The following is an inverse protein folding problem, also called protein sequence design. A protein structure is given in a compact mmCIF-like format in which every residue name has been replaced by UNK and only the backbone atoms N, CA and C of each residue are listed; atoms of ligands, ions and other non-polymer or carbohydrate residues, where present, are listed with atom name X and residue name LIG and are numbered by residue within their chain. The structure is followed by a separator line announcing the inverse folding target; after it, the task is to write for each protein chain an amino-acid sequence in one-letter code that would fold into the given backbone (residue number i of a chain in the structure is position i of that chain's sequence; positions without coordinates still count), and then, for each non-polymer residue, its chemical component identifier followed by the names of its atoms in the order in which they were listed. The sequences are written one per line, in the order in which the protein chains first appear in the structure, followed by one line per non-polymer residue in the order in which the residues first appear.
data_IF_271033759041
#
_entry.id   IF_271033759041
#
_cell.length_a   1.000
_cell.length_b   1.000
_cell.length_c   1.000
_cell.angle_alpha   90.00
_cell.angle_beta   90.00
_cell.angle_gamma   90.00
#
_symmetry.space_group_name_H-M   'P 1'
#
loop_
_entity.id
_entity.type
_entity.pdbx_description
1 polymer ?
#
# COMPACT_ATOMS: atom_id res chain seq x y z
N UNK A 1 22.29 -3.72 18.69
CA UNK A 1 21.86 -2.86 18.80
C UNK A 1 20.74 -2.30 19.98
N UNK A 2 21.21 -1.67 20.58
CA UNK A 2 19.97 -1.58 21.53
C UNK A 2 19.21 0.01 21.43
N UNK A 3 18.11 0.15 21.33
CA UNK A 3 16.81 1.18 21.60
C UNK A 3 17.26 1.91 22.83
N UNK A 4 17.01 3.28 22.69
CA UNK A 4 17.12 4.42 23.62
C UNK A 4 15.79 3.79 24.41
N UNK A 5 15.89 4.72 25.76
CA UNK A 5 15.04 4.40 27.03
C UNK A 5 13.79 5.31 26.35
N UNK A 6 12.64 4.61 26.03
CA UNK A 6 11.18 5.37 25.90
C UNK A 6 10.71 5.60 26.71
N UNK A 7 9.19 5.85 27.03
CA UNK A 7 8.06 5.47 28.12
C UNK A 7 7.02 4.75 26.53
N UNK A 8 6.81 3.91 27.37
CA UNK A 8 5.35 2.77 27.07
C UNK A 8 4.30 3.00 27.68
N UNK A 9 2.95 3.12 27.00
CA UNK A 9 1.91 3.12 27.16
C UNK A 9 1.18 2.24 26.18
N UNK A 10 -0.29 1.55 26.77
CA UNK A 10 -0.60 0.23 26.10
C UNK A 10 -2.46 0.35 26.09
N UNK A 11 -2.76 1.51 25.45
CA UNK A 11 -4.25 2.11 25.80
C UNK A 11 -5.01 1.24 25.72
N UNK A 12 -6.02 1.00 26.21
CA UNK A 12 -7.04 -0.21 26.38
C UNK A 12 -8.28 0.28 24.94
N UNK A 13 -8.44 1.38 24.81
CA UNK A 13 -9.93 1.99 23.65
C UNK A 13 -8.59 2.58 22.82
N UNK A 14 -9.81 3.24 21.71
CA UNK A 14 -9.33 3.81 21.16
C UNK A 14 -9.57 5.22 21.13
N UNK A 15 -10.06 5.77 22.04
CA UNK A 15 -10.40 7.07 22.79
C UNK A 15 -9.58 7.36 23.32
N UNK A 16 -8.58 6.53 24.37
CA UNK A 16 -7.45 6.33 25.03
C UNK A 16 -6.06 6.78 24.48
N UNK A 17 -6.65 5.80 22.93
CA UNK A 17 -5.11 6.51 22.16
C UNK A 17 -4.62 7.50 21.72
N UNK A 18 -5.97 7.63 20.94
CA UNK A 18 -6.21 9.45 20.65
C UNK A 18 -5.65 10.60 21.59
N UNK A 19 -6.38 10.41 22.74
CA UNK A 19 -6.09 11.11 23.92
C UNK A 19 -4.24 11.48 24.20
N UNK A 20 -3.95 9.80 24.43
CA UNK A 20 -2.23 10.24 24.18
C UNK A 20 -1.78 10.75 23.04
N UNK A 21 -2.55 10.32 21.99
CA UNK A 21 -1.03 11.28 21.07
C UNK A 21 -1.32 12.64 20.92
N UNK A 22 -2.56 13.41 21.73
CA UNK A 22 -2.76 14.62 21.86
C UNK A 22 -2.38 14.99 23.22
N UNK A 23 -1.96 14.50 24.14
CA UNK A 23 -1.85 15.09 24.93
C UNK A 23 -0.06 14.33 25.58
N UNK A 24 1.17 13.85 24.63
CA UNK A 24 2.29 13.72 24.53
C UNK A 24 3.06 14.54 23.56
N UNK A 25 3.76 14.79 23.69
CA UNK A 25 4.65 15.36 22.48
C UNK A 25 5.58 14.41 22.14
N UNK A 26 5.76 14.26 20.58
CA UNK A 26 6.41 13.13 19.95
C UNK A 26 6.38 11.84 19.94
N UNK A 27 5.16 11.63 20.37
CA UNK A 27 4.72 9.97 20.86
C UNK A 27 4.75 9.50 19.19
N UNK A 28 4.69 7.91 19.44
CA UNK A 28 4.88 7.27 18.03
C UNK A 28 3.88 6.27 18.26
N UNK A 29 3.03 5.94 17.16
CA UNK A 29 1.87 4.88 17.39
C UNK A 29 3.37 3.60 17.13
N UNK A 30 3.05 2.51 18.25
CA UNK A 30 3.46 0.94 18.09
C UNK A 30 2.26 0.47 17.81
N UNK A 31 2.21 -0.31 16.29
CA UNK A 31 1.35 -1.16 15.82
C UNK A 31 2.24 -2.25 15.66
N UNK A 32 2.84 -2.91 14.31
CA UNK A 32 2.97 -4.01 14.39
C UNK A 32 4.64 -4.19 14.50
N UNK A 33 5.25 -2.67 14.48
CA UNK A 33 6.61 -2.93 15.25
C UNK A 33 7.65 -3.09 14.11
N UNK A 34 7.35 -3.83 12.94
CA UNK A 34 8.11 -4.59 12.18
C UNK A 34 9.16 -3.58 11.69
N UNK A 35 9.14 -1.97 10.93
CA UNK A 35 10.24 -0.91 11.10
C UNK A 35 10.35 0.05 11.95
N UNK A 36 9.32 0.33 13.31
CA UNK A 36 9.67 1.44 13.94
C UNK A 36 10.50 0.70 15.02
N UNK A 37 10.57 -0.43 15.33
CA UNK A 37 11.52 -1.09 16.38
C UNK A 37 12.84 -0.98 15.81
N UNK A 38 12.84 -1.31 14.41
CA UNK A 38 14.17 -1.42 13.27
C UNK A 38 14.88 0.04 13.85
N UNK A 39 14.23 1.27 13.11
CA UNK A 39 14.59 2.97 13.39
C UNK A 39 15.02 2.69 14.73
N UNK A 40 14.40 2.21 15.74
CA UNK A 40 14.40 2.73 17.47
C UNK A 40 15.79 2.16 17.55
N UNK A 41 16.06 0.81 17.51
CA UNK A 41 17.31 -0.13 17.18
C UNK A 41 18.33 0.58 16.76
N UNK A 42 18.60 1.04 15.28
CA UNK A 42 19.32 1.38 14.67
C UNK A 42 19.15 3.11 15.20
N UNK A 43 18.52 4.02 15.96
CA UNK A 43 18.96 5.10 16.22
C UNK A 43 18.28 5.76 15.34
N UNK A 44 17.62 5.78 14.27
CA UNK A 44 16.86 6.19 12.90
C UNK A 44 15.64 7.51 13.68
N UNK A 45 14.77 6.82 15.02
CA UNK A 45 14.08 7.36 15.59
C UNK A 45 13.99 7.50 17.01
N UNK A 46 13.22 8.27 17.28
CA UNK A 46 13.63 9.01 18.88
C UNK A 46 12.34 9.61 19.48
N UNK A 47 11.20 8.89 19.85
CA UNK A 47 9.93 9.22 20.38
C UNK A 47 10.20 9.56 21.61
N UNK A 48 9.39 9.80 22.54
CA UNK A 48 9.46 10.63 24.04
C UNK A 48 8.66 9.36 23.98
N UNK A 49 7.55 8.63 23.69
CA UNK A 49 6.34 7.97 24.18
C UNK A 49 6.30 6.42 22.60
N UNK A 50 6.21 5.77 23.21
CA UNK A 50 5.29 4.46 22.05
C UNK A 50 4.01 4.50 22.77
N UNK A 51 2.87 4.57 21.76
CA UNK A 51 1.72 4.49 22.22
C UNK A 51 1.22 3.21 21.54
N UNK A 52 1.06 1.76 22.09
CA UNK A 52 0.89 0.74 21.44
C UNK A 52 -0.59 0.75 21.77
N UNK A 53 -0.87 0.46 20.20
CA UNK A 53 -2.26 0.03 19.78
C UNK A 53 -2.39 -1.40 20.12
N UNK A 54 -1.64 -2.45 20.15
CA UNK A 54 -2.11 -3.70 19.65
C UNK A 54 -3.39 -4.59 21.09
N UNK A 55 -3.92 -3.54 21.45
CA UNK A 55 -4.57 -4.01 22.86
C UNK A 55 -6.34 -3.53 22.35
N UNK A 56 -6.17 -2.83 20.94
CA UNK A 56 -7.18 -2.28 20.79
C UNK A 56 -8.10 -2.99 19.74
N UNK A 57 -9.26 -3.95 19.86
CA UNK A 57 -9.43 -5.06 19.14
C UNK A 57 -9.98 -3.84 17.81
N UNK A 58 -11.15 -3.01 18.11
CA UNK A 58 -11.80 -2.61 17.28
C UNK A 58 -10.97 -1.87 16.16
N UNK A 59 -9.92 -1.86 15.99
CA UNK A 59 -8.84 -1.61 14.99
C UNK A 59 -8.22 -2.70 14.22
N UNK A 60 -8.83 -3.73 14.51
CA UNK A 60 -8.23 -5.16 13.72
C UNK A 60 -9.89 -6.05 13.21
N UNK A 61 -9.66 -5.82 11.91
CA UNK A 61 -10.85 -6.16 11.09
C UNK A 61 -10.72 -6.23 9.77
N UNK A 62 -11.82 -7.36 8.95
CA UNK A 62 -12.00 -6.76 7.76
C UNK A 62 -13.20 -7.58 7.69
N UNK A 63 -14.00 -6.27 7.23
CA UNK A 63 -15.47 -6.38 6.92
C UNK A 63 -15.80 -5.84 5.35
N UNK A 64 -16.85 -6.52 4.84
CA UNK A 64 -17.78 -6.84 3.65
C UNK A 64 -19.09 -6.52 3.30
N UNK A 65 -19.50 -5.12 3.14
CA UNK A 65 -20.77 -4.36 3.07
C UNK A 65 -21.94 -4.29 1.78
N UNK A 66 -20.77 -5.27 0.87
CA UNK A 66 -21.39 -5.42 -0.66
C UNK A 66 -20.92 -4.57 -1.28
N UNK A 67 -20.77 -2.91 -1.03
CA UNK A 67 -20.29 -2.06 -1.86
C UNK A 67 -18.78 -1.73 -1.40
N UNK A 68 -17.78 -2.24 0.03
CA UNK A 68 -17.00 -1.65 -0.15
C UNK A 68 -16.01 -3.06 0.64
N UNK A 69 -15.07 -2.88 0.89
CA UNK A 69 -14.15 -3.88 1.99
C UNK A 69 -13.24 -2.89 2.52
N UNK A 70 -13.37 -2.72 4.15
CA UNK A 70 -13.08 -2.11 4.63
C UNK A 70 -11.78 -2.80 5.80
N UNK A 71 -10.53 -2.26 5.47
CA UNK A 71 -9.60 -3.16 6.35
C UNK A 71 -9.27 -2.32 8.15
N UNK A 72 -9.36 -2.53 9.28
CA UNK A 72 -8.73 -1.99 10.08
C UNK A 72 -7.37 -1.75 10.05
N UNK A 73 -6.34 -0.73 10.86
CA UNK A 73 -5.24 -0.15 10.65
C UNK A 73 -4.58 -1.60 11.30
N UNK A 74 -5.37 -1.95 12.38
CA UNK A 74 -4.66 -3.34 13.36
C UNK A 74 -4.60 -4.83 12.53
N UNK A 75 -5.27 -4.82 11.40
CA UNK A 75 -5.51 -6.29 10.92
C UNK A 75 -3.75 -6.56 10.32
N UNK A 76 -3.52 -7.87 10.79
CA UNK A 76 -2.16 -8.68 10.46
C UNK A 76 -2.07 -8.48 9.04
N UNK A 77 -1.38 -8.39 8.28
CA UNK A 77 -1.09 -8.72 7.12
C UNK A 77 -1.13 -10.84 6.71
N UNK A 78 -0.60 -11.17 7.63
CA UNK A 78 -1.35 -12.59 7.58
C UNK A 78 -2.74 -13.23 7.79
N UNK A 79 -3.94 -12.05 8.01
CA UNK A 79 -5.26 -12.38 8.38
C UNK A 79 -5.06 -11.85 7.00
N UNK A 80 -4.80 -10.98 6.26
CA UNK A 80 -5.68 -10.44 5.28
C UNK A 80 -5.04 -11.65 4.19
N UNK A 81 -3.12 -12.54 3.65
CA UNK A 81 -3.53 -13.35 3.48
C UNK A 81 -3.84 -14.48 3.40
N UNK A 82 -4.55 -15.09 4.45
CA UNK A 82 -5.78 -16.03 4.96
C UNK A 82 -7.07 -15.76 4.60
N UNK A 83 -7.78 -14.18 4.29
CA UNK A 83 -8.61 -13.90 4.23
C UNK A 83 -9.59 -14.58 3.28
N UNK A 84 -10.55 -14.89 2.84
CA UNK A 84 -11.63 -15.63 1.86
C UNK A 84 -11.95 -14.29 1.53
N UNK A 85 -12.57 -13.35 2.24
CA UNK A 85 -13.07 -12.19 1.32
C UNK A 85 -11.92 -11.37 0.69
N UNK A 86 -11.22 -11.04 1.26
CA UNK A 86 -9.28 -10.75 0.43
C UNK A 86 -9.18 -11.28 -0.47
N UNK A 87 -9.61 -12.30 -0.21
CA UNK A 87 -8.94 -13.32 -1.51
C UNK A 87 -10.26 -13.00 -3.05
N UNK A 88 -11.50 -13.18 -2.15
CA UNK A 88 -12.58 -13.01 -3.33
C UNK A 88 -12.92 -11.72 -4.11
N UNK A 89 -12.36 -10.56 -3.07
CA UNK A 89 -13.45 -9.34 -3.57
C UNK A 89 -12.22 -8.32 -3.85
N UNK A 90 -10.80 -8.85 -3.73
CA UNK A 90 -9.41 -8.18 -3.37
C UNK A 90 -8.06 -8.87 -3.80
N UNK A 91 -8.45 -9.30 -4.99
CA UNK A 91 -7.28 -10.94 -5.23
C UNK A 91 -5.90 -9.97 -5.17
N UNK A 92 -6.00 -9.03 -5.90
CA UNK A 92 -4.45 -8.24 -5.95
C UNK A 92 -3.87 -7.81 -5.01
N UNK A 93 -4.55 -7.71 -3.95
CA UNK A 93 -4.05 -7.06 -1.79
C UNK A 93 -3.59 -8.51 -1.74
N UNK A 94 -3.92 -9.67 -2.00
CA UNK A 94 -3.50 -10.79 -1.25
C UNK A 94 -2.20 -11.36 -1.90
N UNK A 95 -2.17 -10.57 -3.43
CA UNK A 95 -1.20 -11.24 -4.29
C UNK A 95 0.36 -10.44 -4.46
N UNK A 96 -0.38 -8.93 -3.41
CA UNK A 96 0.98 -8.29 -3.06
C UNK A 96 1.27 -8.58 -1.96
N UNK A 97 0.76 -9.00 -0.76
CA UNK A 97 0.92 -9.38 0.36
C UNK A 97 2.00 -10.75 0.66
N UNK A 98 1.70 -11.68 -0.20
CA UNK A 98 2.77 -12.67 -0.83
C UNK A 98 4.02 -11.89 -0.32
N UNK A 99 4.34 -11.28 -1.55
CA UNK A 99 5.66 -10.56 -1.70
C UNK A 99 6.45 -10.07 -0.15
N UNK A 100 5.15 -9.29 1.06
CA UNK A 100 5.32 -8.38 1.58
C UNK A 100 6.66 -9.39 2.88
N UNK A 101 7.59 -9.07 3.16
CA UNK A 101 8.56 -9.97 3.61
C UNK A 101 8.63 -11.50 4.03
N UNK A 102 8.73 -11.96 5.23
CA UNK A 102 8.32 -13.20 4.92
C UNK A 102 7.52 -13.16 6.18
N UNK A 103 7.00 -15.01 6.70
CA UNK A 103 6.28 -15.18 7.13
C UNK A 103 5.73 -14.64 9.09
N UNK A 104 7.31 -14.43 9.58
CA UNK A 104 7.11 -13.77 10.57
C UNK A 104 7.12 -12.40 10.46
N UNK A 105 7.52 -11.49 9.70
CA UNK A 105 7.11 -9.93 10.01
C UNK A 105 5.56 -10.19 9.32
N UNK A 106 4.76 -10.60 8.51
CA UNK A 106 3.57 -10.47 8.27
C UNK A 106 2.90 -10.69 9.68
N UNK A 107 3.16 -11.92 10.46
CA UNK A 107 2.51 -12.01 11.62
C UNK A 107 2.18 -11.28 12.84
N UNK A 108 3.21 -10.41 12.61
CA UNK A 108 3.47 -9.07 13.28
C UNK A 108 2.63 -7.41 12.35
N UNK A 109 3.64 -7.53 11.52
CA UNK A 109 3.01 -6.03 10.05
C UNK A 109 1.59 -5.88 10.33
N UNK A 110 1.02 -4.97 9.95
CA UNK A 110 -0.14 -4.33 10.25
C UNK A 110 -0.65 -3.98 8.41
N UNK A 111 -1.98 -4.07 8.29
CA UNK A 111 -1.90 -2.96 7.35
C UNK A 111 -2.00 -1.68 7.09
N UNK A 112 -2.24 -0.70 8.76
CA UNK A 112 -2.28 0.50 8.77
C UNK A 112 -1.01 1.12 8.79
N UNK A 113 -0.01 0.15 9.51
CA UNK A 113 1.73 0.45 9.67
C UNK A 113 1.66 -0.01 8.52
N UNK A 114 1.89 -0.72 7.35
CA UNK A 114 2.39 -0.42 6.27
C UNK A 114 2.14 0.95 5.57
N UNK A 115 0.86 1.09 5.46
CA UNK A 115 0.65 2.52 4.93
C UNK A 115 1.01 3.79 5.71
N UNK A 116 1.35 3.49 7.07
CA UNK A 116 1.57 5.07 7.67
C UNK A 116 3.04 5.50 7.49
N UNK A 117 4.17 4.48 7.62
CA UNK A 117 5.35 3.95 7.32
C UNK A 117 5.67 4.89 5.91
N UNK A 118 4.94 4.09 5.22
CA UNK A 118 4.48 4.83 3.66
C UNK A 118 6.14 4.64 3.05
N UNK A 119 6.89 3.44 3.00
CA UNK A 119 8.32 3.07 1.90
C UNK A 119 7.73 3.16 0.94
N UNK A 120 7.80 3.81 0.02
CA UNK A 120 8.28 3.61 -1.23
C UNK A 120 8.17 2.22 -1.88
N UNK A 121 8.64 1.56 -1.66
CA UNK A 121 8.93 0.23 -2.25
C UNK A 121 7.89 -0.96 -1.43
N UNK A 122 7.51 -0.24 -0.46
CA UNK A 122 5.88 -1.47 -0.18
C UNK A 122 4.69 -1.44 -1.02
N UNK A 123 4.42 -3.13 -0.38
CA UNK A 123 3.15 -2.77 -1.82
C UNK A 123 1.64 -2.89 -0.91
N UNK A 124 1.54 -2.84 0.01
CA UNK A 124 0.07 -2.31 0.36
C UNK A 124 -0.08 -0.75 0.69
N UNK A 125 0.83 0.12 0.51
CA UNK A 125 0.34 1.67 -0.64
C UNK A 125 0.61 1.48 -1.88
N UNK A 126 0.92 0.72 -2.61
CA UNK A 126 1.06 0.72 -3.92
C UNK A 126 -0.51 0.39 -4.43
N UNK A 127 -1.19 -0.67 -3.59
CA UNK A 127 -2.07 -1.28 -3.85
C UNK A 127 -3.19 -0.50 -3.81
N UNK A 128 -2.77 0.20 -2.40
CA UNK A 128 -4.19 1.29 -2.28
C UNK A 128 -4.20 2.56 -2.68
N UNK A 129 -3.29 3.01 -3.79
CA UNK A 129 -2.96 3.62 -5.16
C UNK A 129 -3.91 3.04 -5.76
N UNK A 130 -3.60 1.85 -6.47
CA UNK A 130 -4.08 1.35 -7.70
C UNK A 130 -5.88 1.02 -7.37
N UNK A 131 -5.99 1.24 -6.26
CA UNK A 131 -7.28 0.33 -5.73
C UNK A 131 -8.31 2.22 -5.36
N UNK A 132 -7.75 2.90 -5.89
CA UNK A 132 -8.21 4.18 -5.30
C UNK A 132 -8.61 4.42 -3.88
N UNK A 133 -8.23 3.61 -3.04
CA UNK A 133 -8.48 3.53 -1.57
C UNK A 133 -8.75 4.91 -0.89
N UNK A 134 -9.69 4.61 0.61
CA UNK A 134 -9.69 5.73 1.26
C UNK A 134 -9.14 5.44 2.72
N UNK A 135 -8.66 6.24 2.79
CA UNK A 135 -7.66 6.25 4.19
C UNK A 135 -8.35 6.74 5.08
N UNK A 136 -8.64 6.11 6.28
CA UNK A 136 -9.44 6.56 7.39
C UNK A 136 -8.42 7.20 8.83
N UNK A 137 -8.67 8.49 9.14
CA UNK A 137 -7.75 9.08 10.44
C UNK A 137 -8.39 9.61 11.43
N UNK A 138 -8.00 9.35 12.92
CA UNK A 138 -9.12 9.94 13.45
C UNK A 138 -7.60 10.58 14.29
N UNK A 139 -8.18 11.85 15.02
CA UNK A 139 -7.31 11.95 16.68
C UNK A 139 -7.99 12.45 17.82
N UNK A 140 -7.85 13.16 18.73
CA UNK A 140 -8.66 13.43 19.72
C UNK A 140 -9.98 14.28 19.26
N UNK A 141 -9.71 14.98 18.19
CA UNK A 141 -10.34 16.13 17.52
C UNK A 141 -11.72 15.89 16.90
N UNK A 142 -11.27 14.45 16.62
CA UNK A 142 -12.55 14.33 15.40
C UNK A 142 -11.85 13.11 14.30
N UNK A 143 -12.77 12.42 13.29
CA UNK A 143 -12.26 11.99 12.24
C UNK A 143 -12.30 12.01 10.98
N UNK A 144 -11.51 11.85 10.23
CA UNK A 144 -11.63 12.44 8.70
C UNK A 144 -11.21 11.05 7.62
N UNK A 145 -11.65 11.40 6.64
CA UNK A 145 -10.91 10.42 5.84
C UNK A 145 -10.37 11.28 4.02
N UNK A 146 -9.22 10.17 3.97
CA UNK A 146 -8.18 11.08 2.95
C UNK A 146 -8.23 9.74 1.58
N UNK A 147 -8.10 10.44 0.93
CA UNK A 147 -7.68 9.37 -0.71
C UNK A 147 -6.28 9.13 -0.38
N UNK A 148 -6.22 7.79 -1.21
CA UNK A 148 -4.91 7.65 -1.05
C UNK A 148 -3.83 8.36 -2.30
N UNK A 149 -4.62 9.01 -3.30
CA UNK A 149 -3.43 9.91 -4.00
C UNK A 149 -3.04 11.18 -3.53
N UNK A 150 -3.61 11.58 -2.09
CA UNK A 150 -3.66 12.42 -1.31
C UNK A 150 -2.78 12.38 -0.04
N UNK A 151 -2.63 10.78 0.57
CA UNK A 151 -2.42 10.48 1.71
C UNK A 151 -0.88 10.30 1.85
N UNK A 152 -0.14 10.80 0.50
CA UNK A 152 1.19 10.29 0.40
C UNK A 152 1.62 12.03 1.02
N UNK A 153 2.59 12.61 1.73
CA UNK A 153 3.07 14.11 1.48
C UNK A 153 4.14 14.20 1.06
N UNK A 154 5.13 13.36 1.35
CA UNK A 154 6.73 13.16 0.88
C UNK A 154 6.76 11.79 1.08
N UNK A 155 8.52 11.38 0.87
CA UNK A 155 8.92 10.18 0.92
C UNK A 155 8.66 9.64 2.57
N UNK A 156 8.31 8.70 3.12
CA UNK A 156 8.17 8.36 4.17
C UNK A 156 7.29 8.89 5.06
N UNK A 157 6.43 10.05 4.22
CA UNK A 157 5.78 10.89 5.31
C UNK A 157 4.28 10.90 4.96
N UNK A 158 3.06 10.54 5.91
CA UNK A 158 2.04 10.38 5.15
C UNK A 158 1.13 11.63 5.45
N UNK A 159 0.24 12.38 5.59
CA UNK A 159 -0.58 13.66 5.34
C UNK A 159 -1.35 12.95 6.56
N UNK A 160 -0.35 12.98 7.82
CA UNK A 160 -1.01 12.95 9.12
C UNK A 160 -0.84 13.78 10.29
N UNK A 161 -1.33 14.60 10.67
CA UNK A 161 -0.84 15.71 11.99
C UNK A 161 -0.09 15.05 13.06
N UNK A 162 0.60 15.19 14.21
CA UNK A 162 1.23 14.65 14.80
C UNK A 162 0.19 13.70 16.02
N UNK A 163 -0.92 14.23 16.33
CA UNK A 163 -1.83 13.69 16.87
C UNK A 163 -3.25 12.83 16.32
N UNK A 164 -2.55 12.43 14.57
CA UNK A 164 -3.31 11.82 14.31
C UNK A 164 -2.70 10.50 14.34
N UNK A 165 -3.90 9.44 14.19
CA UNK A 165 -3.21 8.28 13.44
C UNK A 165 -4.53 7.11 12.62
N UNK A 166 -4.14 6.38 11.74
CA UNK A 166 -4.44 5.74 10.62
C UNK A 166 -5.68 4.98 11.49
N UNK A 167 -6.58 4.50 11.37
CA UNK A 167 -7.62 3.68 11.90
C UNK A 167 -8.40 2.72 10.78
N UNK A 168 -7.98 2.77 9.48
CA UNK A 168 -8.63 1.65 8.99
C UNK A 168 -8.28 2.20 7.45
N UNK A 169 -8.35 1.21 6.25
CA UNK A 169 -8.95 1.59 4.96
C UNK A 169 -10.05 1.01 4.20
N UNK A 170 -10.16 1.89 3.34
CA UNK A 170 -11.95 1.26 2.46
C UNK A 170 -11.30 0.97 0.98
N UNK A 171 -11.91 -0.16 0.55
CA UNK A 171 -10.95 -0.42 -0.70
C UNK A 171 -12.34 -0.31 -1.47
N UNK A 172 -12.68 0.07 -2.84
CA UNK A 172 -14.07 -0.47 -3.40
C UNK A 172 -13.52 -1.20 -4.68
N UNK A 173 -13.83 -2.37 -4.91
CA UNK A 173 -13.81 -3.90 -5.18
C UNK A 173 -14.10 -3.34 -6.49
N UNK A 174 -13.40 -3.58 -8.09
CA UNK A 174 -14.24 -3.47 -8.91
C UNK A 174 -14.95 -5.00 -9.28
N UNK A 175 -15.74 -4.61 -10.09
CA UNK A 175 -16.38 -5.46 -11.16
C UNK A 175 -15.67 -7.02 -10.90
N UNK A 176 -16.73 -8.22 -10.93
CA UNK A 176 -15.70 -9.36 -11.08
C UNK A 176 -15.04 -9.76 -12.28
N UNK A 177 -15.45 -9.19 -13.58
CA UNK A 177 -14.48 -9.47 -14.62
C UNK A 177 -13.18 -8.90 -15.18
N UNK A 178 -12.65 -7.69 -14.32
CA UNK A 178 -11.63 -7.75 -13.91
C UNK A 178 -10.46 -8.04 -13.72
N UNK A 179 -9.45 -8.27 -14.74
CA UNK A 179 -8.31 -8.50 -14.30
C UNK A 179 -7.36 -7.59 -13.41
N UNK A 180 -6.86 -8.69 -13.01
CA UNK A 180 -5.78 -7.94 -11.89
C UNK A 180 -4.40 -8.21 -11.99
N UNK A 181 -3.13 -8.00 -11.99
CA UNK A 181 -1.30 -8.56 -11.43
C UNK A 181 -0.84 -7.82 -10.78
N UNK A 182 -0.06 -8.33 -9.89
CA UNK A 182 0.93 -7.66 -8.83
C UNK A 182 2.18 -8.12 -9.22
N UNK A 183 3.43 -7.48 -9.68
CA UNK A 183 4.72 -8.01 -9.85
C UNK A 183 5.74 -7.11 -9.04
N UNK A 184 6.60 -7.76 -8.73
CA UNK A 184 7.26 -6.89 -8.27
C UNK A 184 8.86 -7.64 -8.46
N UNK A 185 9.91 -6.67 -8.94
CA UNK A 185 11.14 -7.06 -9.00
C UNK A 185 12.25 -6.69 -7.56
N UNK A 186 12.57 -7.80 -6.45
CA UNK A 186 13.59 -7.75 -5.39
C UNK A 186 14.48 -8.43 -5.74
N UNK A 187 15.68 -7.73 -4.88
CA UNK A 187 17.23 -9.23 -5.17
C UNK A 187 16.73 -10.51 -4.50
N UNK A 188 16.25 -10.85 -3.36
CA UNK A 188 15.53 -11.86 -3.11
C UNK A 188 14.14 -11.52 -2.80
N UNK A 189 13.35 -12.69 -2.43
CA UNK A 189 12.46 -12.67 -2.22
C UNK A 189 11.83 -12.03 -0.99
N UNK A 190 11.24 -11.37 -0.48
CA UNK A 190 10.77 -10.98 0.99
C UNK A 190 11.77 -9.38 1.14
N UNK A 191 12.77 -9.34 0.34
CA UNK A 191 13.10 -7.74 0.43
C UNK A 191 12.66 -6.88 -0.46
N UNK A 192 12.40 -5.64 0.31
CA UNK A 192 11.83 -4.67 -0.55
C UNK A 192 12.11 -4.60 -1.68
N UNK A 193 10.71 -4.31 -2.50
CA UNK A 193 10.77 -3.84 -4.43
C UNK A 193 11.68 -2.90 -4.45
N UNK A 194 12.56 -3.48 -6.13
CA UNK A 194 13.53 -2.30 -6.45
C UNK A 194 12.59 -1.29 -7.33
N UNK A 195 11.55 -2.09 -8.11
CA UNK A 195 10.14 -1.94 -8.43
C UNK A 195 9.25 -2.76 -8.44
N UNK A 196 7.99 -2.08 -8.70
CA UNK A 196 6.88 -2.60 -8.60
C UNK A 196 5.76 -2.20 -9.35
N UNK A 197 4.62 -2.99 -9.97
CA UNK A 197 3.63 -2.66 -10.60
C UNK A 197 2.76 -3.20 -10.66
N UNK A 198 1.62 -2.61 -10.02
CA UNK A 198 0.25 -2.94 -10.11
C UNK A 198 -0.81 -2.59 -11.06
N UNK A 199 -0.96 -3.78 -11.75
CA UNK A 199 -2.44 -3.21 -12.80
C UNK A 199 -3.80 -3.86 -12.70
N UNK A 200 -4.33 -3.26 -13.33
CA UNK A 200 -6.05 -3.21 -13.41
C UNK A 200 -6.55 -3.34 -14.60
N UNK A 201 -6.93 -3.61 -15.12
CA UNK A 201 -8.16 -3.53 -16.63
C UNK A 201 -9.75 -4.31 -16.48
N UNK A 202 -10.42 -3.74 -16.98
CA UNK A 202 -11.76 -4.05 -16.96
C UNK A 202 -12.06 -3.87 -18.81
N UNK A 203 -12.79 -5.03 -19.51
CA UNK A 203 -12.87 -4.91 -20.57
C UNK A 203 -14.69 -4.26 -20.60
N UNK A 204 -15.20 -3.32 -21.32
CA UNK A 204 -16.52 -3.16 -21.33
C UNK A 204 -17.01 -4.14 -22.76
N UNK A 205 -18.54 -4.30 -23.16
CA UNK A 205 -19.03 -4.87 -23.60
C UNK A 205 -18.81 -4.78 -25.18
N UNK A 206 -17.90 -4.21 -25.70
CA UNK A 206 -17.25 -4.00 -26.84
C UNK A 206 -16.21 -4.86 -26.71
N UNK A 207 -15.93 -5.32 -25.89
CA UNK A 207 -14.34 -5.49 -25.87
C UNK A 207 -13.00 -4.72 -26.00
N UNK A 208 -13.15 -3.81 -25.74
CA UNK A 208 -12.54 -2.78 -25.22
C UNK A 208 -12.26 -2.31 -23.54
N UNK A 209 -11.13 -2.10 -23.48
CA UNK A 209 -10.56 -1.30 -22.09
C UNK A 209 -11.53 -0.36 -21.66
N UNK A 210 -12.19 -0.07 -20.47
CA UNK A 210 -13.40 0.14 -20.54
C UNK A 210 -12.72 1.09 -18.77
N UNK A 211 -12.16 0.15 -18.04
CA UNK A 211 -11.01 1.03 -16.75
C UNK A 211 -9.96 0.25 -16.62
N UNK A 212 -8.68 1.31 -16.59
CA UNK A 212 -7.99 0.48 -16.79
C UNK A 212 -6.60 1.54 -15.20
N UNK A 213 -5.97 0.83 -14.48
CA UNK A 213 -5.38 0.97 -13.22
C UNK A 213 -3.84 0.93 -12.80
N UNK A 214 -2.76 1.32 -13.42
CA UNK A 214 -1.35 1.11 -13.43
C UNK A 214 -0.79 1.98 -12.38
N UNK A 215 -0.02 1.43 -11.70
CA UNK A 215 0.58 1.84 -10.29
C UNK A 215 2.25 1.37 -10.11
N UNK A 216 2.94 2.46 -9.72
CA UNK A 216 4.63 1.68 -9.79
C UNK A 216 4.68 1.97 -7.91
N UNK A 217 5.28 1.41 -7.68
CA UNK A 217 6.13 1.26 -6.72
C UNK A 217 7.48 0.80 -6.63
N UNK A 218 8.01 1.64 -5.73
CA UNK A 218 9.28 1.75 -5.72
C UNK A 218 10.35 2.42 -6.64
N UNK A 219 9.65 3.38 -7.58
CA UNK A 219 10.00 4.03 -8.33
C UNK A 219 10.70 5.27 -8.08
N UNK A 220 9.69 5.69 -7.31
CA UNK A 220 9.96 7.74 -6.46
C UNK A 220 9.44 7.55 -5.39
N UNK A 221 9.52 8.64 -4.85
CA UNK A 221 9.24 8.86 -3.06
C UNK A 221 7.85 8.21 -2.79
N UNK A 222 7.25 8.24 -3.69
CA UNK A 222 5.37 7.36 -2.96
C UNK A 222 5.17 7.11 -4.04
N UNK A 223 4.46 6.13 -4.14
CA UNK A 223 3.96 5.12 -5.17
C UNK A 223 3.10 5.90 -6.41
N UNK A 224 3.41 5.81 -7.81
CA UNK A 224 3.05 6.51 -8.68
C UNK A 224 1.94 6.07 -9.48
N UNK A 225 0.55 6.31 -9.55
CA UNK A 225 -0.32 6.48 -10.84
C UNK A 225 0.23 6.46 -11.73
N UNK A 226 -0.21 5.91 -13.22
CA UNK A 226 0.42 5.91 -14.48
C UNK A 226 -0.71 6.83 -15.23
N UNK A 227 -1.34 7.65 -15.05
CA UNK A 227 -2.63 8.19 -15.88
C UNK A 227 -2.61 8.23 -17.05
N UNK A 228 -1.31 8.56 -17.75
CA UNK A 228 -1.14 8.82 -19.40
C UNK A 228 -1.32 7.01 -20.17
N UNK A 229 -0.51 6.21 -19.14
CA UNK A 229 -0.45 4.83 -19.56
C UNK A 229 -1.74 4.40 -19.38
N UNK A 230 -2.90 4.58 -18.50
CA UNK A 230 -3.84 4.18 -18.58
C UNK A 230 -4.68 4.51 -19.70
N UNK A 231 -4.54 6.01 -19.85
CA UNK A 231 -5.34 6.69 -20.87
C UNK A 231 -4.82 5.95 -22.45
N UNK A 232 -3.64 5.43 -22.79
CA UNK A 232 -2.99 5.22 -23.55
C UNK A 232 -3.87 3.56 -23.90
N UNK A 233 -4.31 2.99 -23.13
CA UNK A 233 -4.98 2.01 -23.05
C UNK A 233 -6.87 1.99 -23.40
N UNK A 234 -7.20 3.15 -22.91
CA UNK A 234 -8.72 3.06 -22.69
C UNK A 234 -9.56 3.03 -23.81
N UNK A 235 -10.31 2.34 -24.19
CA UNK A 235 -11.06 2.38 -25.41
C UNK A 235 -10.05 1.01 -27.12
N UNK A 236 -9.01 0.90 -25.76
CA UNK A 236 -8.12 -0.10 -26.96
C UNK A 236 -8.94 -1.58 -26.66
N UNK A 237 -8.21 -2.77 -27.69
CA UNK A 237 -8.42 -3.69 -27.02
C UNK A 237 -6.94 -4.61 -26.15
N UNK A 238 -6.62 -3.69 -25.67
CA UNK A 238 -4.58 -4.32 -25.21
C UNK A 238 -4.08 -5.00 -25.94
N UNK A 239 -3.95 -5.20 -27.06
CA UNK A 239 -3.46 -5.86 -28.13
C UNK A 239 -1.45 -5.84 -27.27
N UNK A 240 -0.31 -6.78 -27.65
CA UNK A 240 0.39 -6.65 -27.11
C UNK A 240 1.19 -5.54 -27.33
N UNK A 241 0.39 -4.94 -28.50
CA UNK A 241 1.09 -2.97 -29.11
C UNK A 241 0.64 -2.54 -28.50
N UNK A 242 -0.70 -2.48 -27.74
CA UNK A 242 -1.29 -1.62 -26.72
C UNK A 242 -0.97 -0.97 -25.54
N UNK A 243 -0.49 -2.69 -25.02
CA UNK A 243 0.52 -2.81 -23.89
C UNK A 243 2.22 -2.18 -23.80
N UNK A 244 2.49 -2.34 -25.15
CA UNK A 244 3.50 -1.68 -25.58
C UNK A 244 3.95 -0.83 -25.42
N UNK A 245 2.90 0.09 -25.77
CA UNK A 245 3.10 1.41 -25.87
C UNK A 245 2.68 2.26 -24.34
N UNK A 246 1.81 1.73 -23.55
CA UNK A 246 1.28 2.25 -22.29
C UNK A 246 2.84 1.42 -21.20
N UNK A 247 3.34 -0.05 -21.49
CA UNK A 247 4.64 0.04 -20.96
C UNK A 247 5.31 1.35 -20.98
N UNK A 248 5.99 1.26 -21.99
CA UNK A 248 6.70 2.81 -22.71
C UNK A 248 6.39 4.05 -22.06
N UNK A 249 5.25 4.21 -21.83
CA UNK A 249 4.54 5.72 -21.00
C UNK A 249 5.62 5.33 -19.50
N UNK A 250 5.18 3.91 -18.71
CA UNK A 250 5.46 3.77 -17.38
C UNK A 250 6.98 3.76 -16.84
N UNK A 251 8.06 3.42 -18.84
CA UNK A 251 9.36 3.20 -18.13
C UNK A 251 10.05 5.00 -18.27
N UNK A 252 9.14 6.25 -18.58
CA UNK A 252 9.34 7.14 -18.46
C UNK A 252 8.76 8.08 -17.46
N UNK A 253 8.66 7.34 -16.54
CA UNK A 253 8.46 7.68 -14.43
C UNK A 253 9.81 8.46 -14.32
N UNK A 254 9.42 9.36 -13.82
CA UNK A 254 10.47 10.28 -13.18
C UNK A 254 10.95 9.58 -11.81
N UNK A 255 12.02 8.70 -12.12
CA UNK A 255 12.50 7.63 -10.81
C UNK A 255 13.68 8.07 -10.57
N UNK A 256 13.72 7.68 -8.76
CA UNK A 256 14.70 8.41 -8.08
C UNK A 256 15.90 7.20 -8.01
N UNK A 257 16.94 7.73 -8.05
CA UNK A 257 18.05 6.43 -7.73
C UNK A 257 18.34 6.51 -5.72
N UNK A 258 19.17 5.53 -5.48
CA UNK A 258 19.57 5.48 -4.33
C UNK A 258 21.21 4.86 -4.81
N UNK A 259 21.87 4.71 -3.43
CA UNK A 259 22.99 4.07 -2.86
C UNK A 259 23.47 3.04 -4.25
N UNK A 260 22.43 1.79 -4.32
CA UNK A 260 22.93 0.88 -4.88
C UNK A 260 21.75 0.79 -6.52
N UNK A 261 21.28 1.50 -6.45
CA UNK A 261 20.18 1.01 -7.68
C UNK A 261 19.91 2.61 -8.37
N UNK A 262 20.31 2.82 -9.46
CA UNK A 262 20.14 4.43 -10.28
C UNK A 262 18.75 4.37 -11.12
N UNK A 263 18.43 5.62 -11.41
CA UNK A 263 17.10 5.75 -11.86
C UNK A 263 16.83 5.07 -12.90
N UNK A 264 17.13 4.76 -13.94
CA UNK A 264 17.50 4.38 -14.85
C UNK A 264 16.97 3.07 -15.12
N UNK A 265 17.92 2.33 -14.01
CA UNK A 265 17.53 0.65 -14.09
C UNK A 265 15.95 0.84 -13.11
N UNK A 266 15.86 1.78 -12.69
CA UNK A 266 14.03 1.34 -12.11
C UNK A 266 13.26 1.42 -13.35
N UNK A 267 13.44 2.52 -14.03
CA UNK A 267 13.09 3.12 -14.99
C UNK A 267 12.90 1.59 -15.93
N UNK A 268 13.77 1.30 -16.50
CA UNK A 268 13.81 0.05 -17.01
C UNK A 268 12.43 -1.33 -16.55
N UNK A 269 13.17 -0.98 -15.47
CA UNK A 269 11.81 -2.28 -14.78
C UNK A 269 10.38 -1.72 -14.72
N UNK A 270 10.09 -0.62 -14.26
CA UNK A 270 8.92 0.29 -14.64
C UNK A 270 8.28 -0.30 -15.79
N UNK A 271 8.78 -0.28 -16.74
CA UNK A 271 8.42 -0.52 -18.26
C UNK A 271 8.04 -1.94 -18.30
N UNK A 272 8.97 -3.26 -17.70
CA UNK A 272 9.33 -4.53 -18.03
C UNK A 272 7.92 -5.27 -17.11
N UNK A 273 8.02 -4.28 -15.90
CA UNK A 273 6.83 -4.96 -15.05
C UNK A 273 5.59 -4.75 -15.37
N UNK A 274 5.19 -3.42 -15.79
CA UNK A 274 3.88 -2.84 -15.93
C UNK A 274 3.24 -3.87 -17.42
N UNK A 275 4.38 -4.14 -18.48
CA UNK A 275 4.08 -4.49 -19.49
C UNK A 275 3.88 -6.34 -19.59
N UNK A 276 4.28 -6.79 -18.25
CA UNK A 276 4.00 -8.54 -17.44
C UNK A 276 2.67 -8.64 -17.00
N UNK A 277 2.44 -7.25 -15.91
CA UNK A 277 1.39 -7.30 -15.43
C UNK A 277 -0.44 -7.38 -15.58
N UNK A 278 0.01 -6.21 -16.93
CA UNK A 278 -0.67 -5.96 -18.12
C UNK A 278 -1.60 -7.35 -18.92
N UNK A 279 0.07 -7.56 -19.45
CA UNK A 279 -0.49 -9.39 -20.39
C UNK A 279 -1.45 -10.00 -18.79
N UNK A 280 -0.77 -10.31 -17.55
CA UNK A 280 -1.34 -11.00 -16.94
C UNK A 280 -2.87 -10.95 -16.34
N UNK A 281 -3.04 -9.12 -16.17
CA UNK A 281 -4.38 -8.65 -15.99
C UNK A 281 -5.22 -9.22 -17.56
N UNK A 282 -4.83 -8.87 -18.67
CA UNK A 282 -5.81 -9.05 -19.84
C UNK A 282 -5.88 -10.67 -19.60
N UNK A 283 -5.55 -11.56 -19.40
CA UNK A 283 -5.63 -13.62 -19.30
C UNK A 283 -6.35 -13.70 -18.47
N UNK A 284 -6.52 -12.35 -17.08
CA UNK A 284 -7.33 -12.74 -15.95
C UNK A 284 -8.86 -12.35 -16.30
N UNK A 285 -8.78 -11.04 -17.19
CA UNK A 285 -10.34 -10.30 -17.43
C UNK A 285 -10.93 -11.40 -17.79
N UNK A 286 -12.35 -11.39 -17.81
CA UNK A 286 -13.39 -11.87 -18.15
C UNK A 286 -13.88 -10.95 -19.56
N UNK A 287 -14.10 -11.59 -20.61
CA UNK A 287 -14.65 -10.70 -22.00
C UNK A 287 -16.13 -10.53 -21.69
#
# INVERSE_FOLDING_TARGET
MKAPAVDYIAPGTLDEALRCLADIDNARVLAGGQSLMAMLNMRFAFPDCLVDINRIPELAYIRDDGDAVQVGAMTRQRDVEFSDTVAARLPILREAILNVGHRQTRNRGTVGGSLCQLDPSAEIPTIAMALDAQVHIGSARGRRSVSMAEFPASYMTPALEPDEMALGVTFKPWDASHGSCFLEFSRRHGDFAIASCAALLQFGVDGRVARCSITLGGCAATPVRMPRAEAALMGTQATPKDIAAASELCGAVDASSDAYTPGWYRQRLARVLSARALDSAVRRATR
#
